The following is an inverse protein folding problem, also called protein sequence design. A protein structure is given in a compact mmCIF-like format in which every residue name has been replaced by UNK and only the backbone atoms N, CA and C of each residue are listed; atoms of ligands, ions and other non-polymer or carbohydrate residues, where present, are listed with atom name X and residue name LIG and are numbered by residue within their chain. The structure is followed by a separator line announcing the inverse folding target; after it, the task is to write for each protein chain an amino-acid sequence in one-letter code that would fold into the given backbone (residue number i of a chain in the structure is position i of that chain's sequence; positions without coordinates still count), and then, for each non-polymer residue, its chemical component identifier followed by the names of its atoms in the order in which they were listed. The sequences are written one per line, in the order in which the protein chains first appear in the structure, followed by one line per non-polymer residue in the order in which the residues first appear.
data_IF_765232729372
#
_entry.id   IF_765232729372
#
_cell.length_a   1.000
_cell.length_b   1.000
_cell.length_c   1.000
_cell.angle_alpha   90.00
_cell.angle_beta   90.00
_cell.angle_gamma   90.00
#
_symmetry.space_group_name_H-M   'P 1'
#
loop_
_entity.id
_entity.type
_entity.pdbx_description
1 polymer ?
#
# COMPACT_ATOMS: atom_id res chain seq x y z
N UNK A 1 31.99 -3.16 -17.33
CA UNK A 1 31.06 -1.65 -17.38
C UNK A 1 30.95 -0.85 -18.64
N UNK A 2 31.43 -0.49 -19.35
CA UNK A 2 31.04 -0.04 -20.61
C UNK A 2 30.51 -0.89 -21.41
N UNK A 3 31.13 -2.01 -21.65
CA UNK A 3 30.25 -3.50 -22.28
C UNK A 3 28.49 -3.50 -22.07
N UNK A 4 28.36 -3.66 -20.65
CA UNK A 4 27.08 -3.52 -19.65
C UNK A 4 26.22 -1.96 -20.20
N UNK A 5 27.34 -1.04 -19.49
CA UNK A 5 26.27 0.38 -20.38
C UNK A 5 25.78 1.05 -21.45
N UNK A 6 27.12 0.52 -21.94
CA UNK A 6 26.27 0.89 -23.88
C UNK A 6 25.83 -0.08 -24.52
N UNK A 7 26.08 -1.56 -24.39
CA UNK A 7 25.86 -2.59 -25.15
C UNK A 7 24.88 -3.36 -24.79
N UNK A 8 23.95 -3.06 -23.27
CA UNK A 8 23.32 -4.10 -23.05
C UNK A 8 21.87 -3.17 -21.90
N UNK A 9 22.35 -1.49 -21.70
CA UNK A 9 21.42 -0.69 -21.01
C UNK A 9 20.95 -1.09 -19.74
N UNK A 10 22.63 -1.77 -19.16
CA UNK A 10 22.12 -1.76 -17.84
C UNK A 10 21.47 -0.65 -16.69
N UNK A 11 21.55 0.52 -16.95
CA UNK A 11 21.13 1.52 -16.87
C UNK A 11 19.63 1.42 -16.89
N UNK A 12 19.21 1.15 -18.04
CA UNK A 12 17.77 1.48 -18.39
C UNK A 12 17.17 0.19 -17.82
N UNK A 13 17.79 -1.11 -17.84
CA UNK A 13 17.14 -1.70 -17.07
C UNK A 13 16.94 -1.74 -15.45
N UNK A 14 17.40 -0.93 -14.82
CA UNK A 14 17.42 -0.23 -13.32
C UNK A 14 16.81 0.36 -12.96
N UNK A 15 16.68 1.52 -14.57
CA UNK A 15 15.31 2.45 -14.19
C UNK A 15 14.19 1.84 -14.55
N UNK A 16 13.86 1.03 -14.98
CA UNK A 16 12.98 0.36 -15.20
C UNK A 16 12.13 -0.77 -14.28
N UNK A 17 13.16 -1.33 -13.52
CA UNK A 17 13.18 -1.83 -12.26
C UNK A 17 12.30 -0.93 -11.07
N UNK A 18 13.09 0.36 -11.34
CA UNK A 18 12.41 1.12 -10.28
C UNK A 18 10.94 2.02 -10.55
N UNK A 19 10.84 2.01 -11.92
CA UNK A 19 9.36 2.53 -12.36
C UNK A 19 8.31 1.82 -12.33
N UNK A 20 8.51 0.64 -12.30
CA UNK A 20 7.59 -0.55 -12.50
C UNK A 20 7.51 -0.84 -10.83
N UNK A 21 8.45 -1.70 -10.19
CA UNK A 21 8.76 -2.03 -8.94
C UNK A 21 8.34 -1.28 -7.83
N UNK A 22 9.10 0.25 -8.13
CA UNK A 22 8.57 1.14 -7.22
C UNK A 22 7.75 2.14 -7.30
N UNK A 23 6.87 1.74 -8.41
CA UNK A 23 6.19 2.54 -9.06
C UNK A 23 6.61 4.03 -8.76
N UNK A 24 7.28 4.50 -9.48
CA UNK A 24 7.59 6.07 -9.76
C UNK A 24 6.62 6.95 -10.30
N UNK A 25 6.22 6.47 -11.67
CA UNK A 25 5.17 6.59 -12.37
C UNK A 25 4.19 6.16 -11.82
N UNK A 26 3.07 6.61 -11.20
CA UNK A 26 1.98 5.90 -10.50
C UNK A 26 0.67 5.61 -11.36
N UNK A 27 0.60 6.68 -12.46
CA UNK A 27 -0.65 6.53 -13.44
C UNK A 27 -1.17 5.11 -13.73
N UNK A 28 -0.11 4.46 -14.39
CA UNK A 28 -0.66 2.94 -14.61
C UNK A 28 -1.06 1.80 -13.56
N UNK A 29 -0.22 2.63 -12.47
CA UNK A 29 -0.63 1.96 -11.24
C UNK A 29 -2.08 1.85 -10.26
N UNK A 30 -2.42 3.30 -10.40
CA UNK A 30 -3.73 3.70 -10.13
C UNK A 30 -4.93 3.29 -11.10
N UNK A 31 -4.91 2.93 -12.32
CA UNK A 31 -5.46 2.52 -13.61
C UNK A 31 -5.42 0.83 -13.18
N UNK A 32 -4.42 -0.15 -12.75
CA UNK A 32 -4.66 -1.41 -12.43
C UNK A 32 -5.10 -1.73 -10.97
N UNK A 33 -5.02 -0.57 -9.99
CA UNK A 33 -5.56 -1.14 -8.85
C UNK A 33 -7.01 -0.79 -9.03
N UNK A 34 -7.69 0.02 -9.74
CA UNK A 34 -8.71 0.68 -9.76
C UNK A 34 -9.41 -0.90 -10.67
N UNK A 35 -8.92 -1.50 -11.61
CA UNK A 35 -9.63 -1.97 -12.50
C UNK A 35 -9.27 -3.38 -11.87
N UNK A 36 -8.38 -3.85 -11.27
CA UNK A 36 -8.74 -5.28 -10.01
C UNK A 36 -10.07 -5.01 -9.03
N UNK A 37 -10.16 -4.11 -8.73
CA UNK A 37 -10.99 -3.09 -7.37
C UNK A 37 -12.18 -3.78 -8.00
N UNK A 38 -12.11 -3.35 -9.12
CA UNK A 38 -13.85 -3.16 -9.97
C UNK A 38 -14.01 -5.19 -10.30
N UNK A 39 -13.32 -6.05 -10.24
CA UNK A 39 -13.96 -7.08 -10.71
C UNK A 39 -13.83 -8.48 -9.08
N UNK A 40 -14.69 -9.22 -9.85
CA UNK A 40 -14.53 -10.28 -8.71
C UNK A 40 -13.79 -11.58 -8.67
N UNK A 41 -13.21 -11.77 -8.01
CA UNK A 41 -12.31 -12.90 -8.23
C UNK A 41 -12.94 -13.96 -6.89
N UNK A 42 -13.69 -13.82 -6.56
CA UNK A 42 -13.82 -15.41 -6.08
C UNK A 42 -14.37 -16.78 -6.52
N UNK A 43 -14.47 -16.30 -7.72
CA UNK A 43 -14.60 -17.69 -9.25
C UNK A 43 -14.02 -17.71 -10.40
N UNK A 44 -12.76 -17.37 -9.85
CA UNK A 44 -11.66 -17.31 -10.97
C UNK A 44 -10.69 -18.52 -10.23
N UNK A 45 -10.47 -19.58 -11.70
CA UNK A 45 -9.33 -20.47 -11.16
C UNK A 45 -7.78 -19.91 -11.32
N UNK A 46 -7.10 -20.21 -10.66
CA UNK A 46 -5.74 -19.25 -10.35
C UNK A 46 -5.29 -19.25 -12.18
N UNK A 47 -5.35 -20.17 -12.63
CA UNK A 47 -4.14 -19.78 -14.53
C UNK A 47 -4.88 -18.84 -14.75
N UNK A 48 -6.60 -18.72 -15.27
CA UNK A 48 -7.11 -17.73 -15.51
C UNK A 48 -7.16 -16.30 -14.40
N UNK A 49 -7.00 -16.81 -13.34
CA UNK A 49 -6.78 -15.43 -12.48
C UNK A 49 -5.37 -14.63 -13.28
N UNK A 50 -4.29 -15.46 -13.43
CA UNK A 50 -2.98 -14.54 -13.79
C UNK A 50 -3.28 -14.04 -15.15
N UNK A 51 -3.98 -15.04 -15.95
CA UNK A 51 -3.68 -14.39 -17.47
C UNK A 51 -4.67 -13.06 -17.19
N UNK A 52 -5.71 -12.80 -16.83
CA UNK A 52 -6.53 -12.07 -16.24
C UNK A 52 -6.11 -10.72 -15.65
N UNK A 53 -4.99 -10.71 -15.14
CA UNK A 53 -4.92 -9.62 -14.02
C UNK A 53 -3.17 -9.39 -15.25
N UNK A 54 -2.72 -10.32 -15.83
CA UNK A 54 -1.85 -9.73 -16.70
C UNK A 54 -2.35 -8.74 -17.97
N UNK A 55 -3.36 -9.15 -17.82
CA UNK A 55 -4.60 -8.48 -19.59
C UNK A 55 -4.52 -7.13 -18.42
N UNK A 56 -4.97 -6.84 -17.17
CA UNK A 56 -4.86 -5.79 -16.67
C UNK A 56 -4.03 -4.65 -16.58
N UNK A 57 -2.99 -5.73 -16.34
CA UNK A 57 -1.62 -4.76 -16.44
C UNK A 57 -1.07 -4.45 -17.62
N UNK A 58 -1.12 -5.19 -18.95
CA UNK A 58 -1.26 -4.60 -20.06
C UNK A 58 -1.67 -3.66 -20.85
N UNK A 59 -3.00 -3.24 -20.61
CA UNK A 59 -4.29 -2.41 -20.22
C UNK A 59 -3.66 -1.09 -19.92
N UNK A 60 -3.46 -1.38 -18.81
CA UNK A 60 -2.94 -0.51 -17.56
C UNK A 60 -1.94 0.87 -18.26
N UNK A 61 -0.54 -0.50 -18.60
CA UNK A 61 0.61 0.05 -19.00
C UNK A 61 0.38 0.60 -20.55
N UNK A 62 -0.91 0.12 -21.40
CA UNK A 62 -0.58 0.88 -22.52
C UNK A 62 -1.35 2.22 -22.51
N UNK A 63 -2.70 2.37 -21.40
CA UNK A 63 -3.32 3.10 -21.42
C UNK A 63 -2.39 4.60 -20.45
N UNK A 64 -1.57 4.37 -20.26
CA UNK A 64 -0.62 5.33 -19.26
C UNK A 64 0.94 5.87 -20.03
N UNK A 65 1.33 6.55 -19.10
CA UNK A 65 2.77 7.24 -19.80
C UNK A 65 3.88 6.62 -19.78
N UNK A 66 3.62 5.56 -19.72
CA UNK A 66 4.51 4.15 -19.63
C UNK A 66 4.43 3.26 -21.19
N UNK A 67 3.63 3.53 -21.84
CA UNK A 67 3.41 3.13 -23.20
C UNK A 67 3.90 3.14 -24.47
N UNK A 68 5.42 4.18 -24.12
CA UNK A 68 6.05 4.30 -25.04
C UNK A 68 7.66 3.49 -24.54
N UNK A 69 7.51 2.89 -23.49
CA UNK A 69 8.64 2.32 -22.48
C UNK A 69 9.10 1.14 -23.24
N UNK A 70 9.96 0.94 -23.77
CA UNK A 70 10.58 -0.99 -24.17
C UNK A 70 10.45 -1.78 -23.22
N UNK A 71 10.96 -1.32 -22.38
CA UNK A 71 11.31 -2.59 -21.12
C UNK A 71 9.64 -2.88 -20.59
N UNK A 72 8.28 -2.57 -20.73
CA UNK A 72 6.98 -2.62 -20.64
C UNK A 72 6.25 -4.22 -21.06
N UNK A 73 7.27 -4.59 -21.55
CA UNK A 73 6.87 -6.16 -22.23
C UNK A 73 8.09 -7.00 -21.52
N UNK A 74 8.85 -6.70 -21.03
CA UNK A 74 9.97 -7.80 -20.22
C UNK A 74 8.63 -7.83 -18.61
N UNK A 75 7.84 -7.46 -18.31
CA UNK A 75 7.01 -7.59 -17.32
C UNK A 75 6.16 -9.09 -17.24
N UNK A 76 5.91 -9.21 -15.77
CA UNK A 76 5.10 -10.55 -16.24
C UNK A 76 4.42 -10.48 -14.72
N UNK A 77 3.66 -11.21 -14.76
CA UNK A 77 2.78 -11.53 -13.63
C UNK A 77 2.74 -12.52 -13.03
N UNK A 78 3.46 -12.98 -11.89
CA UNK A 78 3.17 -14.38 -11.93
C UNK A 78 2.83 -14.31 -9.88
N UNK A 79 2.11 -15.68 -9.74
CA UNK A 79 1.21 -15.54 -8.31
C UNK A 79 2.26 -16.78 -7.24
N UNK A 80 2.56 -16.07 -6.23
CA UNK A 80 2.77 -17.07 -5.06
C UNK A 80 2.11 -18.14 -4.71
N UNK A 81 2.45 -19.56 -5.32
CA UNK A 81 1.57 -21.01 -4.95
C UNK A 81 1.71 -21.10 -3.24
N UNK A 82 1.63 -20.60 -2.23
CA UNK A 82 1.52 -20.29 -0.58
C UNK A 82 0.58 -22.05 -0.71
N UNK A 83 0.96 -22.81 -0.07
CA UNK A 83 -0.18 -23.81 0.39
C UNK A 83 -1.49 -23.50 1.43
N UNK A 84 -2.52 -23.76 1.31
CA UNK A 84 -3.98 -23.38 1.60
C UNK A 84 -4.23 -23.52 3.30
N UNK A 85 -3.08 -23.09 4.12
CA UNK A 85 -3.13 -23.15 5.32
C UNK A 85 -2.90 -21.69 6.23
N UNK A 86 -3.32 -20.75 5.65
CA UNK A 86 -3.69 -19.47 5.95
C UNK A 86 -5.64 -19.46 6.18
N UNK A 87 -6.05 -20.43 7.08
CA UNK A 87 -7.16 -20.82 7.71
C UNK A 87 -8.37 -19.22 8.00
N UNK A 88 -7.79 -17.94 7.53
CA UNK A 88 -8.48 -17.42 7.61
C UNK A 88 -9.20 -15.97 6.49
N UNK A 89 -9.66 -17.15 5.52
CA UNK A 89 -10.72 -16.93 4.67
C UNK A 89 -11.19 -15.16 5.00
N UNK A 90 -10.48 -14.08 5.70
CA UNK A 90 -11.68 -12.72 5.67
C UNK A 90 -11.83 -12.54 4.37
N UNK A 91 -13.11 -12.19 4.28
CA UNK A 91 -13.90 -12.38 2.45
C UNK A 91 -13.02 -10.55 2.30
N UNK A 92 -12.28 -9.93 2.62
CA UNK A 92 -11.92 -8.99 2.75
C UNK A 92 -10.65 -8.96 1.54
N UNK A 93 -11.13 -7.83 0.47
CA UNK A 93 -10.40 -7.79 -1.13
C UNK A 93 -8.49 -8.22 -1.11
N UNK A 94 -7.47 -8.27 0.32
CA UNK A 94 -6.86 -8.04 0.58
C UNK A 94 -6.14 -9.94 -0.08
N UNK A 95 -6.92 -10.81 -0.08
CA UNK A 95 -6.27 -11.97 -0.52
C UNK A 95 -6.04 -12.10 -1.56
N UNK A 96 -6.49 -11.42 -2.65
CA UNK A 96 -6.66 -11.43 -4.26
C UNK A 96 -5.20 -10.88 -4.50
N UNK A 97 -4.36 -9.49 -3.94
CA UNK A 97 -3.44 -8.99 -4.08
C UNK A 97 -2.27 -9.53 -3.41
N UNK A 98 -2.40 -9.86 -2.16
CA UNK A 98 -1.30 -10.95 -1.28
C UNK A 98 -0.35 -11.90 -2.22
N UNK A 99 -1.29 -12.38 -2.94
CA UNK A 99 -0.86 -13.65 -4.38
C UNK A 99 -0.29 -12.84 -5.66
N UNK A 100 -0.29 -11.60 -5.90
CA UNK A 100 0.09 -11.04 -6.88
C UNK A 100 1.73 -10.58 -6.85
N UNK A 101 2.59 -11.11 -7.72
CA UNK A 101 3.85 -10.58 -7.86
C UNK A 101 4.07 -9.90 -8.95
N UNK A 102 5.27 -9.00 -9.20
CA UNK A 102 5.50 -8.40 -10.60
C UNK A 102 6.80 -8.65 -11.00
N UNK A 103 7.49 -9.80 -11.70
CA UNK A 103 8.12 -10.29 -12.48
C UNK A 103 9.05 -9.57 -13.30
N UNK A 104 10.01 -9.21 -13.76
CA UNK A 104 10.65 -8.82 -15.12
C UNK A 104 11.91 -10.07 -15.61
N UNK A 105 11.64 -9.84 -17.10
CA UNK A 105 12.46 -10.75 -17.58
C UNK A 105 14.11 -10.04 -17.64
N UNK A 106 15.07 -10.34 -17.53
CA UNK A 106 16.32 -10.33 -17.74
C UNK A 106 17.48 -11.37 -18.62
N UNK A 107 17.90 -10.87 -19.56
CA UNK A 107 18.44 -11.74 -20.35
C UNK A 107 20.19 -11.74 -20.13
N UNK A 108 20.73 -12.54 -20.75
CA UNK A 108 22.26 -12.00 -20.28
C UNK A 108 22.68 -11.50 -21.39
N UNK A 109 24.04 -10.84 -20.91
CA UNK A 109 24.71 -10.83 -19.50
C UNK A 109 24.20 -9.94 -18.13
N UNK A 110 22.72 -9.40 -18.17
CA UNK A 110 22.40 -8.21 -17.47
C UNK A 110 21.92 -9.53 -15.89
N UNK A 111 21.37 -10.26 -15.98
CA UNK A 111 21.35 -11.35 -14.94
C UNK A 111 21.99 -11.66 -14.43
N UNK A 112 23.96 -11.02 -14.33
CA UNK A 112 24.55 -11.13 -13.62
C UNK A 112 24.55 -10.02 -12.60
N UNK A 113 23.84 -9.04 -12.68
CA UNK A 113 23.97 -8.08 -11.82
C UNK A 113 23.00 -8.02 -11.44
N UNK A 114 21.72 -7.99 -11.82
CA UNK A 114 20.47 -8.17 -11.44
C UNK A 114 20.30 -9.74 -11.54
N UNK A 115 20.12 -10.00 -10.30
CA UNK A 115 20.28 -11.61 -9.45
C UNK A 115 18.77 -11.76 -9.25
N UNK A 116 18.77 -13.19 -9.50
CA UNK A 116 17.07 -13.72 -9.26
C UNK A 116 16.48 -13.03 -7.39
N UNK A 117 17.28 -13.04 -6.90
CA UNK A 117 17.02 -12.75 -5.32
C UNK A 117 16.75 -11.60 -5.16
N UNK A 118 17.49 -10.79 -6.03
CA UNK A 118 17.68 -9.00 -5.86
C UNK A 118 16.08 -9.18 -6.53
N UNK A 119 15.79 -9.64 -7.78
CA UNK A 119 13.72 -9.95 -8.28
C UNK A 119 13.13 -10.10 -7.22
N UNK A 120 13.26 -11.39 -6.55
CA UNK A 120 12.42 -12.04 -5.57
C UNK A 120 11.91 -10.74 -4.38
N UNK A 121 13.04 -9.84 -3.93
CA UNK A 121 12.97 -8.75 -2.97
C UNK A 121 12.38 -7.83 -3.89
N UNK A 122 12.46 -7.29 -5.21
CA UNK A 122 11.57 -6.11 -5.91
C UNK A 122 10.23 -6.50 -5.77
N UNK A 123 9.80 -7.41 -5.97
CA UNK A 123 8.73 -8.17 -6.07
C UNK A 123 7.94 -8.23 -4.60
N UNK A 124 8.56 -8.89 -3.53
CA UNK A 124 7.64 -8.43 -2.66
C UNK A 124 7.64 -7.05 -2.39
N UNK A 125 8.42 -5.65 -2.76
CA UNK A 125 8.52 -4.28 -2.11
C UNK A 125 7.04 -4.16 -3.02
N UNK A 126 7.26 -4.67 -4.28
CA UNK A 126 6.23 -3.87 -5.04
C UNK A 126 5.04 -4.94 -4.26
N UNK A 127 4.37 -5.89 -4.08
CA UNK A 127 3.46 -6.51 -3.26
C UNK A 127 2.81 -5.51 -2.46
N UNK A 128 3.93 -5.57 -1.58
CA UNK A 128 3.40 -4.33 -0.48
C UNK A 128 2.95 -3.00 -0.88
N UNK A 129 3.56 -1.89 -1.66
CA UNK A 129 2.83 -0.87 -2.26
C UNK A 129 1.66 -1.23 -2.52
N UNK A 130 1.83 -1.78 -3.78
CA UNK A 130 0.53 -2.59 -4.02
C UNK A 130 -0.59 -2.97 -3.03
N UNK A 131 -0.33 -3.54 -1.74
CA UNK A 131 -1.59 -3.85 -0.86
C UNK A 131 -1.47 -1.88 0.02
N UNK A 132 -0.70 -1.07 -0.22
CA UNK A 132 -0.84 0.10 0.44
C UNK A 132 -1.30 1.21 -0.27
N UNK A 133 -1.56 1.15 -1.52
CA UNK A 133 -1.89 2.45 -2.67
C UNK A 133 -3.69 1.23 -2.57
N UNK A 134 -4.08 -0.35 -2.49
CA UNK A 134 -5.49 -0.38 -2.75
C UNK A 134 -5.80 -0.31 -1.45
N UNK A 135 -5.44 -0.33 -0.46
CA UNK A 135 -6.15 0.25 0.99
C UNK A 135 -6.37 1.69 0.77
N UNK A 136 -5.41 2.75 0.75
CA UNK A 136 -5.81 3.47 -0.01
C UNK A 136 -7.43 4.05 -0.74
N UNK A 137 -7.04 2.68 -1.67
CA UNK A 137 -8.27 3.45 -2.74
C UNK A 137 -9.27 2.96 -2.07
N UNK A 138 -9.71 2.03 -1.06
CA UNK A 138 -10.67 1.44 -0.32
C UNK A 138 -11.36 2.36 0.52
N UNK A 139 -10.29 3.21 0.85
CA UNK A 139 -10.94 4.42 1.46
C UNK A 139 -11.71 5.57 0.98
N UNK A 140 -11.28 5.99 0.15
CA UNK A 140 -11.28 6.60 -1.12
C UNK A 140 -13.09 6.38 -1.14
N UNK A 141 -12.88 4.84 -1.68
CA UNK A 141 -14.06 4.49 -2.49
C UNK A 141 -15.48 4.27 -1.41
N UNK A 142 -14.86 4.20 0.08
CA UNK A 142 -15.85 4.61 1.15
C UNK A 142 -15.92 6.30 1.62
N UNK A 143 -15.19 6.92 1.06
CA UNK A 143 -15.43 8.26 1.20
C UNK A 143 -16.72 8.92 0.18
N UNK A 144 -16.45 8.71 -0.92
CA UNK A 144 -17.59 8.45 -1.83
C UNK A 144 -18.65 7.79 -1.61
N UNK A 145 -18.88 7.11 -0.95
CA UNK A 145 -20.45 6.02 -0.41
C UNK A 145 -20.73 7.19 0.71
N UNK A 146 -19.94 7.76 1.89
CA UNK A 146 -20.41 7.89 2.90
C UNK A 146 -20.53 9.64 2.19
N UNK A 147 -20.35 10.19 1.13
CA UNK A 147 -20.65 11.25 0.98
C UNK A 147 -22.11 11.57 -0.15
N UNK A 148 -21.93 10.46 -1.10
CA UNK A 148 -23.11 10.23 -1.49
C UNK A 148 -24.38 9.99 -0.63
N UNK A 149 -24.56 9.39 0.90
CA UNK A 149 -25.06 8.92 1.87
C UNK A 149 -25.54 10.50 2.40
N UNK A 150 -24.70 11.35 2.67
CA UNK A 150 -24.74 12.42 3.70
C UNK A 150 -25.66 13.05 2.65
N UNK A 151 -25.77 13.58 1.47
CA UNK A 151 -26.25 14.30 0.45
C UNK A 151 -27.66 13.87 0.21
N UNK A 152 -27.68 12.18 -0.14
CA UNK A 152 -29.48 11.81 0.07
C UNK A 152 -29.85 12.31 1.56
N UNK A 153 -29.71 12.23 2.75
CA UNK A 153 -29.99 12.42 4.08
C UNK A 153 -30.52 13.77 4.04
N UNK A 154 -29.40 14.73 3.78
CA UNK A 154 -29.48 15.87 3.77
C UNK A 154 -30.65 17.23 2.83
N UNK A 155 -31.22 16.20 1.65
CA UNK A 155 -31.88 16.48 0.77
C UNK A 155 -33.38 16.08 1.37
N UNK A 156 -33.52 15.03 2.20
CA UNK A 156 -34.93 14.50 2.85
C UNK A 156 -35.55 15.18 3.39
N UNK A 157 -36.45 15.34 3.64
CA UNK A 157 -37.54 16.76 4.28
C UNK A 157 -37.92 16.37 5.82
N UNK A 158 -36.62 15.39 6.22
CA UNK A 158 -36.42 14.94 7.80
C UNK A 158 -35.11 15.27 8.10
N UNK A 159 -34.87 16.40 8.50
CA UNK A 159 -33.27 16.62 9.26
C UNK A 159 -33.08 15.29 10.17
N UNK A 160 -32.31 14.22 10.60
CA UNK A 160 -32.56 13.61 11.23
C UNK A 160 -30.64 13.72 12.24
N UNK A 161 -30.70 14.55 13.03
CA UNK A 161 -29.39 14.95 13.34
C UNK A 161 -28.57 14.28 14.02
N UNK A 162 -29.18 13.03 14.67
CA UNK A 162 -28.70 11.85 15.08
C UNK A 162 -27.99 11.17 14.51
N UNK A 163 -28.00 11.33 13.31
CA UNK A 163 -27.90 9.93 12.28
C UNK A 163 -26.98 10.78 11.33
N UNK A 164 -26.75 12.01 11.50
CA UNK A 164 -25.47 12.79 10.83
C UNK A 164 -24.41 12.66 12.11
N UNK A 165 -24.39 12.29 12.78
CA UNK A 165 -23.40 12.82 14.29
C UNK A 165 -22.94 11.06 13.81
N UNK A 166 -23.68 10.33 13.92
CA UNK A 166 -23.00 8.50 13.80
C UNK A 166 -22.13 8.96 12.31
N UNK A 167 -22.65 9.47 10.89
CA UNK A 167 -21.90 9.33 9.60
C UNK A 167 -20.83 10.18 10.02
N UNK A 168 -20.98 11.41 10.62
CA UNK A 168 -19.57 11.97 11.16
C UNK A 168 -18.36 11.30 12.16
N UNK A 169 -18.88 10.77 12.88
CA UNK A 169 -18.27 10.02 13.66
C UNK A 169 -17.35 8.77 12.82
N UNK A 170 -18.36 7.96 11.95
CA UNK A 170 -17.88 7.05 10.78
C UNK A 170 -16.45 8.08 9.97
N UNK A 171 -16.86 9.15 9.94
CA UNK A 171 -16.36 9.53 8.55
C UNK A 171 -14.77 10.36 9.04
N UNK A 172 -14.76 10.64 10.61
CA UNK A 172 -13.69 10.79 11.25
C UNK A 172 -12.99 9.65 11.69
N UNK A 173 -13.24 8.63 11.78
CA UNK A 173 -12.83 7.43 11.90
C UNK A 173 -11.82 7.09 9.97
N UNK A 174 -12.62 7.04 9.33
CA UNK A 174 -12.05 6.56 7.80
C UNK A 174 -10.61 7.76 7.63
N UNK A 175 -10.98 9.49 8.29
CA UNK A 175 -10.30 10.27 7.74
C UNK A 175 -8.58 10.34 8.73
N UNK A 176 -8.97 9.68 9.46
CA UNK A 176 -7.46 9.02 10.50
C UNK A 176 -6.90 8.03 10.40
N UNK A 177 -7.68 7.32 9.83
CA UNK A 177 -7.03 5.84 8.78
C UNK A 177 -6.47 6.14 7.29
N UNK A 178 -7.30 7.09 6.56
CA UNK A 178 -6.61 7.69 5.07
C UNK A 178 -5.27 8.71 5.84
N UNK A 179 -5.25 9.16 6.61
CA UNK A 179 -4.45 10.12 7.20
C UNK A 179 -2.80 9.52 7.42
N UNK A 180 -3.33 8.28 8.04
CA UNK A 180 -2.33 7.35 8.12
C UNK A 180 -1.58 7.02 6.92
N UNK A 181 -2.07 5.97 6.22
CA UNK A 181 -1.64 5.41 5.16
C UNK A 181 -1.39 6.10 4.08
N UNK A 182 -1.97 7.61 3.66
CA UNK A 182 -1.59 8.42 3.03
C UNK A 182 0.09 9.02 2.98
N UNK A 183 0.06 9.40 4.50
CA UNK A 183 1.30 9.56 5.00
C UNK A 183 2.12 8.66 4.71
N UNK A 184 1.91 6.93 5.01
CA UNK A 184 2.93 5.95 4.52
C UNK A 184 3.40 6.05 3.25
N UNK A 185 1.99 6.10 2.51
CA UNK A 185 2.32 5.82 0.95
C UNK A 185 3.77 7.37 0.49
N UNK A 186 3.06 7.82 0.64
CA UNK A 186 4.53 9.39 0.57
C UNK A 186 5.31 9.36 1.23
N UNK A 187 5.53 8.89 2.27
CA UNK A 187 7.00 8.29 2.70
C UNK A 187 7.53 7.09 1.94
N UNK A 188 6.74 6.25 1.78
CA UNK A 188 7.89 4.73 0.99
C UNK A 188 7.80 5.71 -0.69
N UNK A 189 7.10 6.08 -1.35
CA UNK A 189 7.35 7.27 -2.42
C UNK A 189 8.30 7.91 -2.42
N UNK A 190 8.78 8.88 -1.77
CA UNK A 190 9.70 9.42 -1.87
C UNK A 190 10.88 9.42 -1.21
N UNK A 191 11.07 8.14 -0.38
CA UNK A 191 11.89 7.49 0.20
C UNK A 191 12.93 6.62 -0.72
N UNK A 192 11.67 5.90 -1.56
CA UNK A 192 12.27 4.88 -2.61
C UNK A 192 12.69 5.54 -3.62
N UNK A 193 11.52 6.48 -4.07
CA UNK A 193 12.20 7.00 -5.51
C UNK A 193 13.33 7.82 -5.58
N UNK A 194 13.52 8.70 -4.38
CA UNK A 194 14.57 9.82 -4.38
C UNK A 194 15.69 9.88 -4.00
N UNK A 195 15.78 8.96 -2.04
CA UNK A 195 16.36 9.56 -1.56
C UNK A 195 17.77 7.82 -1.62
N UNK A 196 16.71 6.43 -1.55
CA UNK A 196 17.41 5.64 -2.15
C UNK A 196 18.26 5.13 -3.44
N UNK A 197 17.74 5.84 -4.34
CA UNK A 197 18.04 5.98 -5.47
C UNK A 197 19.30 7.09 -5.99
N UNK A 198 19.34 8.49 -5.11
CA UNK A 198 20.45 9.35 -5.14
C UNK A 198 21.72 8.58 -4.59
N UNK A 199 21.30 7.55 -3.24
CA UNK A 199 22.20 6.92 -2.74
C UNK A 199 23.22 6.20 -3.46
N UNK A 200 22.52 5.71 -4.27
CA UNK A 200 22.65 3.94 -4.89
C UNK A 200 23.49 4.70 -6.42
N UNK A 201 22.96 5.96 -6.99
CA UNK A 201 23.54 6.85 -7.75
C UNK A 201 25.14 7.06 -7.31
N UNK A 202 24.93 7.62 -6.44
CA UNK A 202 26.58 7.72 -5.53
C UNK A 202 27.36 6.90 -5.22
N UNK A 203 27.17 5.40 -5.04
CA UNK A 203 28.13 4.24 -4.62
C UNK A 203 28.09 4.10 -5.80
N UNK A 204 27.46 3.97 -7.12
CA UNK A 204 27.54 3.67 -8.06
C UNK A 204 28.77 4.32 -9.26
N UNK A 205 28.48 5.68 -8.81
CA UNK A 205 30.02 6.27 -9.23
C UNK A 205 31.31 6.23 -8.55
N UNK A 206 31.12 6.17 -6.83
CA UNK A 206 32.07 6.32 -6.16
C UNK A 206 33.01 5.02 -6.03
N UNK A 207 32.18 3.91 -5.65
CA UNK A 207 32.32 2.27 -5.27
C UNK A 207 32.59 1.29 -5.71
N UNK A 208 31.99 1.28 -6.92
CA UNK A 208 32.29 0.29 -8.31
C UNK A 208 33.78 0.22 -9.17
N UNK A 209 34.19 -0.54 -9.03
CA UNK A 209 35.67 -1.00 -9.85
C UNK A 209 34.92 -1.65 -10.78
N UNK A 210 34.54 -3.25 -10.63
CA UNK A 210 34.55 -4.77 -10.71
C UNK A 210 33.00 -4.91 -10.87
N UNK A 211 33.13 -5.93 -11.79
CA UNK A 211 31.39 -6.13 -11.95
C UNK A 211 30.54 -7.11 -10.57
N UNK A 212 31.49 -7.84 -9.84
CA UNK A 212 31.33 -7.79 -8.39
C UNK A 212 30.85 -6.67 -7.71
N UNK A 213 31.32 -5.45 -7.57
CA UNK A 213 30.78 -4.60 -7.41
C UNK A 213 29.90 -3.60 -6.87
N UNK A 214 29.44 -4.05 -8.33
CA UNK A 214 27.97 -3.52 -9.22
C UNK A 214 26.74 -4.26 -8.60
N UNK A 215 26.89 -5.71 -9.03
CA UNK A 215 26.16 -6.34 -8.08
C UNK A 215 25.64 -6.00 -6.48
N UNK A 216 27.03 -6.20 -5.99
CA UNK A 216 27.00 -5.75 -4.83
C UNK A 216 26.18 -4.45 -4.35
N UNK A 217 26.89 -3.56 -4.90
CA UNK A 217 26.14 -2.14 -4.63
C UNK A 217 24.64 -2.24 -5.31
N UNK A 218 24.22 -2.68 -6.07
CA UNK A 218 22.64 -3.24 -6.69
C UNK A 218 21.90 -3.82 -5.58
N UNK A 219 22.16 -5.32 -4.79
CA UNK A 219 22.19 -5.50 -3.94
C UNK A 219 21.46 -4.74 -2.13
N UNK A 220 23.00 -3.92 -2.15
CA UNK A 220 22.60 -2.86 -0.89
C UNK A 220 21.74 -1.84 -1.23
N UNK A 221 21.21 -1.35 -2.99
CA UNK A 221 20.26 -0.92 -2.99
C UNK A 221 18.72 -1.32 -2.44
N UNK A 222 18.69 -2.45 -2.86
CA UNK A 222 17.40 -3.34 -2.76
C UNK A 222 17.30 -3.74 -1.61
N UNK A 223 18.18 -4.32 -0.85
CA UNK A 223 18.28 -4.26 0.64
C UNK A 223 17.58 -2.82 1.37
N UNK A 224 18.20 -1.80 0.93
CA UNK A 224 18.03 -0.73 1.80
C UNK A 224 16.45 -0.32 1.27
N UNK A 225 15.77 -0.40 0.04
CA UNK A 225 14.85 -0.15 -0.01
C UNK A 225 13.41 -1.30 0.78
N UNK A 226 13.78 -2.25 1.13
CA UNK A 226 13.44 -3.43 1.70
C UNK A 226 13.17 -3.02 3.02
N UNK A 227 14.29 -2.57 3.70
CA UNK A 227 14.25 -1.98 5.16
C UNK A 227 13.35 -0.66 4.86
N UNK A 228 13.20 0.07 4.36
CA UNK A 228 12.45 1.48 3.78
C UNK A 228 10.99 1.18 3.73
N UNK A 229 10.74 -0.14 3.45
CA UNK A 229 9.34 -1.22 3.58
C UNK A 229 8.62 -1.20 4.87
N UNK A 230 10.04 -1.60 5.51
CA UNK A 230 9.67 -2.18 7.18
C UNK A 230 9.37 -3.80 6.95
N UNK A 231 9.79 -4.13 5.52
CA UNK A 231 9.54 -5.59 5.45
C UNK A 231 11.12 -6.54 5.79
N UNK A 232 12.16 -5.56 6.69
CA UNK A 232 12.97 -6.40 7.25
C UNK A 232 13.02 -7.52 8.18
N UNK A 233 13.73 -8.22 8.66
CA UNK A 233 13.48 -9.02 10.01
C UNK A 233 13.53 -7.79 11.54
N UNK A 234 14.09 -7.10 11.21
CA UNK A 234 14.29 -6.02 12.32
C UNK A 234 12.98 -5.45 12.58
N UNK A 235 12.36 -4.81 11.35
CA UNK A 235 10.84 -4.40 11.31
C UNK A 235 9.91 -5.21 11.97
N UNK A 236 10.06 -6.25 11.55
CA UNK A 236 8.68 -7.23 12.10
C UNK A 236 7.36 -6.62 12.86
N UNK A 237 7.61 -6.14 14.19
CA UNK A 237 7.01 -5.67 14.77
C UNK A 237 5.87 -4.42 14.17
N UNK A 238 6.95 -3.39 13.34
CA UNK A 238 6.20 -2.09 13.09
C UNK A 238 5.81 -2.84 11.73
N UNK A 239 5.78 -3.80 10.67
CA UNK A 239 5.21 -4.40 9.91
C UNK A 239 3.79 -5.26 9.94
N UNK A 240 3.77 -5.57 11.49
CA UNK A 240 2.32 -6.45 11.41
C UNK A 240 1.33 -5.46 12.41
N UNK A 241 1.63 -4.10 12.62
CA UNK A 241 0.64 -3.24 12.98
C UNK A 241 0.34 -2.66 11.91
N UNK A 242 1.23 -2.27 10.73
CA UNK A 242 0.78 -1.82 9.33
C UNK A 242 0.05 -2.21 8.81
N UNK A 243 -0.01 -4.03 8.92
CA UNK A 243 -0.59 -4.67 7.98
C UNK A 243 -2.24 -4.80 8.89
N UNK A 244 -2.13 -4.67 10.26
CA UNK A 244 -3.16 -4.84 10.77
C UNK A 244 -4.27 -3.28 10.62
N UNK A 245 -3.65 -2.06 10.50
CA UNK A 245 -4.06 -1.00 9.70
C UNK A 245 -4.42 -1.01 8.55
N UNK A 246 -3.92 -1.48 7.23
CA UNK A 246 -3.91 -2.10 6.33
C UNK A 246 -5.50 -3.34 5.92
N UNK A 247 -5.39 -4.18 6.48
CA UNK A 247 -6.89 -4.81 7.20
C UNK A 247 -8.28 -3.82 7.77
N UNK A 248 -7.75 -3.00 8.73
CA UNK A 248 -8.96 -2.29 8.93
C UNK A 248 -9.29 -1.06 8.01
N UNK A 249 -8.35 -0.81 6.79
CA UNK A 249 -8.94 -0.27 6.12
C UNK A 249 -9.90 -0.79 5.10
N UNK A 250 -9.67 -1.91 4.45
CA UNK A 250 -10.81 -2.77 4.08
C UNK A 250 -11.52 -3.25 4.61
N UNK A 251 -11.42 -3.52 5.82
CA UNK A 251 -12.55 -4.17 7.01
C UNK A 251 -13.39 -3.06 7.00
N UNK A 252 -13.27 -1.92 6.79
CA UNK A 252 -14.23 -0.50 6.92
C UNK A 252 -15.25 -0.44 5.50
N UNK A 253 -14.10 -0.87 4.38
CA UNK A 253 -15.45 -0.78 3.16
C UNK A 253 -16.50 -2.34 3.45
N UNK A 254 -16.40 -3.26 4.27
CA UNK A 254 -16.58 -4.42 4.58
C UNK A 254 -18.09 -4.06 5.13
N UNK A 255 -18.31 -2.91 6.01
CA UNK A 255 -19.02 -2.70 7.03
C UNK A 255 -20.71 -1.42 6.06
N UNK A 256 -19.70 -1.71 5.01
CA UNK A 256 -21.17 -1.12 3.72
C UNK A 256 -21.31 -1.79 2.85
N UNK A 257 -22.93 -1.98 3.24
CA UNK A 257 -23.63 -2.65 1.57
C UNK A 257 -23.19 -2.24 0.55
N UNK A 258 -23.32 -3.19 -0.43
CA UNK A 258 -22.73 -2.93 -1.76
C UNK A 258 -24.18 -1.91 -2.39
N UNK A 259 -24.18 -0.14 -2.98
CA UNK A 259 -25.08 0.61 -2.99
C UNK A 259 -25.41 0.57 -3.91
N UNK A 260 -26.02 -0.71 -5.03
CA UNK A 260 -26.24 -0.79 -6.56
C UNK A 260 -27.42 -0.27 -6.94
N UNK A 261 -28.44 0.04 -5.65
CA UNK A 261 -29.98 0.56 -6.15
C UNK A 261 -30.39 1.34 -4.49
N UNK A 262 -30.41 2.87 -4.64
CA UNK A 262 -30.97 3.04 -3.85
C UNK A 262 -30.96 4.54 -4.60
N UNK A 263 -32.66 4.49 -5.12
CA UNK A 263 -33.02 5.62 -5.34
C UNK A 263 -33.82 6.33 -4.01
N UNK A 264 -33.55 7.98 -4.26
CA UNK A 264 -34.21 8.98 -3.06
C UNK A 264 -35.87 8.18 -2.62
N UNK A 265 -36.22 7.20 -3.13
CA UNK A 265 -37.39 6.84 -2.44
C UNK A 265 -36.87 5.44 -1.14
N UNK A 266 -36.21 4.81 -1.75
CA UNK A 266 -35.60 4.01 -0.60
C UNK A 266 -35.12 4.63 1.07
N UNK A 267 -34.47 5.99 1.04
CA UNK A 267 -33.66 6.59 1.73
C UNK A 267 -34.68 7.00 3.10
N UNK A 268 -35.80 7.41 2.39
CA UNK A 268 -36.88 7.34 3.58
C UNK A 268 -37.15 6.22 4.27
N UNK A 269 -37.18 5.22 4.22
CA UNK A 269 -37.52 3.62 4.67
C UNK A 269 -36.45 2.67 5.33
N UNK A 270 -35.09 3.23 5.20
CA UNK A 270 -33.96 2.74 5.26
C UNK A 270 -33.65 3.60 7.22
N UNK A 271 -33.45 2.21 7.77
CA UNK A 271 -32.58 2.55 9.24
C UNK A 271 -31.01 2.54 8.49
N UNK A 272 -30.56 3.27 9.20
CA UNK A 272 -29.01 3.45 9.10
C UNK A 272 -28.25 2.54 9.51
N UNK A 273 -28.69 1.17 10.52
CA UNK A 273 -28.45 0.16 10.78
C UNK A 273 -28.38 -1.43 9.96
N UNK A 274 -29.08 -1.45 8.60
CA UNK A 274 -29.31 -2.12 7.74
C UNK A 274 -28.50 -1.85 6.60
N UNK A 275 -27.10 -0.52 6.78
CA UNK A 275 -26.55 -0.21 5.49
C UNK A 275 -25.14 -0.17 6.48
N UNK A 276 -25.61 0.00 7.36
CA UNK A 276 -24.01 0.25 7.93
C UNK A 276 -24.05 -0.34 9.48
N UNK A 277 -22.79 -1.61 9.60
CA UNK A 277 -22.87 -2.12 10.35
C UNK A 277 -21.36 -1.40 12.19
N UNK A 278 -22.30 -0.47 12.48
CA UNK A 278 -21.36 0.42 13.50
C UNK A 278 -20.78 -0.02 14.48
N UNK A 279 -21.45 -1.46 15.21
CA UNK A 279 -20.53 -2.60 15.75
C UNK A 279 -19.06 -3.20 15.57
N UNK A 280 -19.39 -3.14 14.12
CA UNK A 280 -17.52 -3.41 13.66
C UNK A 280 -16.84 -2.20 13.21
N UNK A 281 -17.79 -1.06 12.78
CA UNK A 281 -16.67 0.26 12.70
C UNK A 281 -16.36 0.89 14.26
N UNK A 282 -16.64 0.23 15.31
CA UNK A 282 -16.50 1.07 16.78
C UNK A 282 -15.09 -0.47 17.26
N UNK A 283 -15.02 -1.54 16.56
CA UNK A 283 -14.71 -2.50 16.81
C UNK A 283 -12.85 -2.21 15.55
N UNK A 284 -13.18 -1.59 14.63
CA UNK A 284 -12.13 -0.96 13.97
C UNK A 284 -11.58 -0.07 14.65
N UNK A 285 -12.45 1.00 15.24
CA UNK A 285 -11.75 2.47 15.69
C UNK A 285 -10.49 1.81 16.82
N UNK A 286 -11.26 0.93 17.76
CA UNK A 286 -10.92 0.66 19.50
C UNK A 286 -9.28 -0.14 18.61
N UNK A 287 -9.28 -0.59 17.54
CA UNK A 287 -8.31 -1.35 17.31
C UNK A 287 -7.14 -0.36 16.59
N UNK A 288 -7.44 0.49 16.09
CA UNK A 288 -6.57 1.64 15.14
C UNK A 288 -6.39 2.20 16.34
N UNK A 289 -6.90 2.97 17.00
CA UNK A 289 -6.50 3.33 18.51
C UNK A 289 -5.26 2.68 19.07
N UNK A 290 -5.46 0.98 19.33
CA UNK A 290 -4.31 0.47 20.13
C UNK A 290 -2.68 0.50 19.25
N UNK A 291 -3.71 0.30 17.46
CA UNK A 291 -2.35 0.04 16.28
C UNK A 291 -1.39 1.21 17.06
N UNK A 292 -1.99 2.66 17.13
CA UNK A 292 -1.31 3.75 16.66
C UNK A 292 -0.33 4.42 18.39
N UNK A 293 -0.87 3.53 19.24
CA UNK A 293 -0.20 3.52 20.84
C UNK A 293 0.84 2.38 20.70
N UNK A 294 0.69 0.92 20.26
CA UNK A 294 2.04 0.11 19.96
C UNK A 294 3.34 0.50 18.98
N UNK A 295 2.21 1.15 18.11
CA UNK A 295 3.13 2.59 17.41
C UNK A 295 4.25 3.33 17.61
N UNK A 296 3.77 3.89 18.64
CA UNK A 296 4.46 5.19 19.51
C UNK A 296 4.85 4.76 20.48
N UNK A 297 5.04 3.21 21.31
CA UNK A 297 5.56 2.57 22.62
C UNK A 297 6.83 2.07 21.82
N UNK A 298 6.79 1.76 20.38
CA UNK A 298 8.18 0.68 19.72
C UNK A 298 8.80 2.01 19.50
N UNK A 299 8.31 3.50 18.69
CA UNK A 299 9.41 4.55 18.23
C UNK A 299 9.74 4.84 19.90
N UNK A 300 9.45 5.28 20.82
CA UNK A 300 9.77 5.31 21.66
C UNK A 300 11.08 4.31 22.34
N UNK A 301 11.01 3.20 22.12
CA UNK A 301 12.11 2.38 22.26
C UNK A 301 13.12 1.83 21.19
N UNK A 302 12.64 2.69 20.01
CA UNK A 302 13.69 3.02 18.59
C UNK A 302 14.91 3.54 19.51
N UNK A 303 15.85 3.25 19.33
CA UNK A 303 16.88 4.14 19.76
C UNK A 303 17.31 5.30 18.36
N UNK A 304 17.20 6.61 18.74
CA UNK A 304 17.12 7.91 18.21
C UNK A 304 18.49 7.53 17.23
N UNK A 305 19.27 6.76 17.08
CA UNK A 305 20.38 6.82 16.47
C UNK A 305 20.85 5.44 15.47
N UNK A 306 19.80 4.49 15.79
CA UNK A 306 19.68 3.37 15.02
C UNK A 306 18.88 2.76 14.17
N UNK A 307 17.93 3.20 14.06
CA UNK A 307 16.83 3.10 12.96
C UNK A 307 16.26 4.12 12.21
N UNK A 308 16.87 4.28 10.97
CA UNK A 308 16.44 5.37 10.31
C UNK A 308 14.62 5.67 9.75
N UNK A 309 14.56 4.02 9.74
CA UNK A 309 13.12 4.17 8.85
C UNK A 309 11.60 4.70 10.05
N UNK A 310 11.41 4.76 11.28
CA UNK A 310 10.40 4.86 12.24
C UNK A 310 10.44 6.07 12.90
N UNK A 311 11.67 6.49 13.07
CA UNK A 311 11.76 7.82 13.60
C UNK A 311 11.59 8.84 12.61
N UNK A 312 11.40 8.66 11.47
CA UNK A 312 11.72 9.29 10.38
C UNK A 312 10.00 9.44 10.08
N UNK A 313 9.35 8.27 9.77
CA UNK A 313 8.43 8.01 9.29
C UNK A 313 6.83 8.92 10.26
N UNK A 314 7.79 8.52 12.02
CA UNK A 314 6.67 9.10 13.24
C UNK A 314 6.68 10.23 12.63
N UNK A 315 7.90 10.75 12.43
CA UNK A 315 7.91 12.68 12.60
C UNK A 315 7.27 13.10 11.66
N UNK A 316 6.67 12.65 10.29
CA UNK A 316 5.67 13.13 9.48
C UNK A 316 4.42 12.86 9.74
N UNK A 317 3.89 11.41 10.54
CA UNK A 317 2.59 11.05 10.27
C UNK A 317 2.24 12.05 12.36
N UNK A 318 3.39 12.62 12.76
CA UNK A 318 3.18 13.57 14.19
C UNK A 318 3.28 14.50 13.95
N UNK A 319 3.47 15.44 12.96
CA UNK A 319 3.98 16.26 12.22
C UNK A 319 3.61 17.98 13.05
N UNK A 320 2.12 17.80 13.45
CA UNK A 320 1.14 18.73 14.36
C UNK A 320 1.09 18.13 15.97
N UNK A 321 1.54 17.39 16.34
CA UNK A 321 1.85 16.40 17.61
C UNK A 321 0.38 16.35 17.77
N UNK A 322 -0.92 15.89 17.22
CA UNK A 322 -1.82 15.63 16.88
C UNK A 322 -1.86 14.08 18.00
N UNK A 323 -1.04 12.94 17.59
CA UNK A 323 -1.36 11.95 18.21
C UNK A 323 -0.55 11.96 19.73
N UNK A 324 0.82 12.73 19.40
CA UNK A 324 1.40 12.49 20.90
C UNK A 324 0.45 13.21 22.43
N UNK A 325 -0.38 14.05 21.68
CA UNK A 325 -1.46 15.27 22.14
C UNK A 325 -2.51 13.70 22.69
N UNK A 326 -2.65 13.45 21.92
CA UNK A 326 -4.04 12.82 22.37
C UNK A 326 -3.83 11.64 23.02
N UNK A 327 -2.67 10.88 23.20
CA UNK A 327 -1.63 9.37 24.00
C UNK A 327 -1.34 9.98 25.41
N UNK A 328 -0.82 11.43 25.53
CA UNK A 328 -0.47 12.55 26.72
C UNK A 328 -1.83 12.36 27.10
N UNK A 329 -2.62 12.56 26.80
CA UNK A 329 -4.43 13.17 27.49
C UNK A 329 -4.84 11.69 28.26
N UNK A 330 -4.81 10.66 27.53
CA UNK A 330 -5.37 9.11 28.00
C UNK A 330 -3.98 8.82 28.73
N UNK A 331 -3.26 8.98 28.67
CA UNK A 331 -1.75 8.39 29.91
C UNK A 331 -1.97 9.29 31.12
N UNK A 332 -2.26 10.92 30.79
CA UNK A 332 -2.20 11.88 31.49
C UNK A 332 -3.50 11.01 33.06
N UNK A 333 -4.01 10.26 32.70
CA UNK A 333 -4.49 9.74 33.87
C UNK A 333 -4.20 9.14 34.79
N UNK A 334 -3.04 8.83 34.72
CA UNK A 334 -2.22 7.72 35.64
C UNK A 334 -0.52 8.63 36.17
N UNK A 335 -1.11 9.86 36.69
CA UNK A 335 0.37 10.67 37.17
C UNK A 335 -0.44 10.61 38.81
N UNK A 336 -0.51 9.95 39.87
CA UNK A 336 -0.72 10.35 41.31
C UNK A 336 0.92 9.89 41.79
#
# INVERSE_FOLDING_TARGET
MKLLEDGFDLCGHLQALRRYHFMELADWADSFIVSIYKKKWSFVKSEHKRAEIQGLLDLALQRSSCDSDPYKERLFVYMNEQPVVSLKASTCGLDVLDDILLGYKVDWPVNIVITEEALKTYAEIFRYLVQVRHAVFSLTEVWRFLKELTQLISRSSHNRPDVLKELSSVMKLRHQVYHFLSTLQQYLHCHLSDISWRRFQHSLQHQVRDMLDLEYVHLCYVTDALHICFLSAETKPIAAIINSILQQALELRSCFKSLNYISESTVKQLNLDSLINFSQVDAIRTKFEGNIKDLYILHLKSSKYGEIGLYRFWGYLNYNEYHSLMINKDMGCFYF
#
